data_IF_028396183673
#
_entry.id   IF_028396183673
#
_cell.length_a   1.000
_cell.length_b   1.000
_cell.length_c   1.000
_cell.angle_alpha   90.00
_cell.angle_beta   90.00
_cell.angle_gamma   90.00
#
_symmetry.space_group_name_H-M   'P 1'
#
loop_
_entity.id
_entity.type
_entity.pdbx_description
1 polymer ?
#
# COMPACT_ATOMS: atom_id res chain seq x y z
N UNK A 1 31.07 -14.11 -0.21
CA UNK A 1 30.04 -13.04 0.50
C UNK A 1 28.61 -13.37 -0.62
N UNK A 2 27.78 -13.40 -0.28
CA UNK A 2 26.36 -13.30 -1.10
C UNK A 2 25.72 -12.17 -1.59
N UNK A 3 25.05 -12.19 -2.38
CA UNK A 3 24.23 -11.11 -2.97
C UNK A 3 23.41 -10.41 -2.08
N UNK A 4 23.06 -10.71 -1.21
CA UNK A 4 22.42 -10.01 -0.15
C UNK A 4 22.99 -9.33 1.11
N UNK A 5 24.86 -9.89 1.10
CA UNK A 5 25.43 -9.07 2.14
C UNK A 5 25.88 -8.05 1.01
N UNK A 6 26.23 -7.53 -0.41
CA UNK A 6 26.76 -6.83 -1.20
C UNK A 6 25.64 -5.72 -1.26
N UNK A 7 24.06 -6.19 -1.65
CA UNK A 7 23.81 -5.10 -1.42
C UNK A 7 23.42 -4.53 -0.29
N UNK A 8 23.54 -5.01 1.02
CA UNK A 8 22.82 -4.47 2.37
C UNK A 8 24.22 -3.50 2.49
N UNK A 9 25.77 -3.86 1.71
CA UNK A 9 26.69 -3.02 1.61
C UNK A 9 26.76 -1.84 0.51
N UNK A 10 26.30 -1.77 -0.19
CA UNK A 10 26.11 -0.90 -1.34
C UNK A 10 24.56 -0.08 -0.78
N UNK A 11 23.78 -0.56 -0.17
CA UNK A 11 22.90 0.53 0.86
C UNK A 11 23.31 1.41 1.57
N UNK A 12 24.46 0.77 2.47
CA UNK A 12 24.66 1.36 3.92
C UNK A 12 26.03 2.21 2.93
N UNK A 13 26.05 2.39 1.83
CA UNK A 13 27.06 3.10 1.49
C UNK A 13 26.69 4.34 0.70
N UNK A 14 25.77 4.14 -0.16
CA UNK A 14 25.14 4.83 -0.96
C UNK A 14 24.27 5.18 -0.61
N UNK A 15 22.89 5.00 0.13
CA UNK A 15 21.92 5.48 0.31
C UNK A 15 21.10 5.02 1.95
N UNK A 16 22.02 5.97 2.80
CA UNK A 16 21.86 5.82 4.13
C UNK A 16 20.01 6.20 4.66
N UNK A 17 20.20 7.44 4.22
CA UNK A 17 18.64 8.04 3.90
C UNK A 17 17.42 6.70 3.64
N UNK A 18 17.74 6.16 2.75
CA UNK A 18 16.35 5.28 2.25
C UNK A 18 16.14 3.67 3.03
N UNK A 19 17.83 3.63 3.26
CA UNK A 19 18.04 2.40 4.37
C UNK A 19 17.17 3.03 5.89
N UNK A 20 16.96 4.14 5.86
CA UNK A 20 16.21 4.39 7.15
C UNK A 20 14.74 4.26 6.61
N UNK A 21 14.66 5.12 5.54
CA UNK A 21 13.02 4.79 5.09
C UNK A 21 12.78 3.24 5.03
N UNK A 22 13.35 2.33 4.76
CA UNK A 22 13.17 1.12 4.42
C UNK A 22 13.04 0.59 5.73
N UNK A 23 13.77 0.80 6.84
CA UNK A 23 13.76 0.55 8.42
C UNK A 23 12.33 0.99 8.85
N UNK A 24 11.95 2.05 8.78
CA UNK A 24 10.79 2.72 9.33
C UNK A 24 9.77 2.11 9.07
N UNK A 25 10.00 1.76 7.46
CA UNK A 25 8.56 1.18 7.24
C UNK A 25 8.50 -0.19 7.34
N UNK A 26 9.36 -0.90 7.85
CA UNK A 26 9.14 -2.05 7.92
C UNK A 26 8.91 -2.32 9.73
N UNK A 27 9.00 -1.43 10.06
CA UNK A 27 8.87 -1.16 11.90
C UNK A 27 7.43 -0.36 11.87
N UNK A 28 6.87 0.15 11.02
CA UNK A 28 5.35 0.47 10.75
C UNK A 28 4.44 0.19 10.26
N UNK A 29 4.97 -1.22 9.49
CA UNK A 29 3.82 -2.14 8.63
C UNK A 29 4.09 -3.51 9.40
N UNK A 30 5.59 -3.90 9.02
CA UNK A 30 5.60 -5.85 9.09
C UNK A 30 5.22 -6.06 10.85
N UNK A 31 5.56 -5.55 12.15
CA UNK A 31 5.49 -5.48 12.90
C UNK A 31 4.39 -5.19 13.89
N UNK A 32 3.27 -4.66 13.01
CA UNK A 32 2.17 -3.86 13.69
C UNK A 32 0.62 -4.35 13.25
N UNK A 33 -0.09 -4.32 14.20
CA UNK A 33 -1.80 -5.08 14.05
C UNK A 33 -2.32 -4.24 13.11
N UNK A 34 -3.35 -4.50 12.42
CA UNK A 34 -4.04 -3.22 11.61
C UNK A 34 -3.85 -2.24 12.48
N UNK A 35 -4.29 -2.00 13.68
CA UNK A 35 -5.11 -0.89 14.55
C UNK A 35 -3.77 0.43 14.70
N UNK A 36 -2.81 -0.43 14.94
CA UNK A 36 -0.87 0.42 14.98
C UNK A 36 -1.07 0.73 13.76
N UNK A 37 -1.04 0.39 12.68
CA UNK A 37 -0.53 0.41 10.77
C UNK A 37 -1.71 1.94 10.50
N UNK A 38 -3.17 1.63 11.17
CA UNK A 38 -3.75 2.69 10.76
C UNK A 38 -3.19 4.33 11.48
N UNK A 39 -2.74 3.87 13.01
CA UNK A 39 -2.25 4.77 13.87
C UNK A 39 -1.02 5.77 13.24
N UNK A 40 -0.46 4.73 12.42
CA UNK A 40 0.82 5.17 11.37
C UNK A 40 0.97 5.11 10.70
N UNK A 41 -0.48 5.52 9.77
CA UNK A 41 -0.65 6.20 8.72
C UNK A 41 -0.43 5.08 7.49
N UNK A 42 0.06 4.52 7.71
CA UNK A 42 0.36 3.34 6.55
C UNK A 42 -0.52 2.25 6.46
N UNK A 43 -2.34 2.30 6.96
CA UNK A 43 -3.20 1.33 6.52
C UNK A 43 -4.55 2.62 6.50
N UNK A 44 -5.03 2.58 5.81
CA UNK A 44 -6.89 2.35 5.81
C UNK A 44 -7.75 1.37 6.11
N UNK A 45 -8.21 1.33 7.31
CA UNK A 45 -9.28 -0.02 7.50
C UNK A 45 -10.41 0.18 8.69
N UNK A 46 -11.62 0.01 8.39
CA UNK A 46 -12.46 -0.49 6.60
C UNK A 46 -12.40 1.00 6.03
N UNK A 47 -12.59 0.06 4.52
CA UNK A 47 -12.65 0.96 3.56
C UNK A 47 -14.58 1.05 2.88
N UNK A 48 -15.01 2.12 2.74
CA UNK A 48 -15.69 1.90 1.73
C UNK A 48 -15.57 1.93 0.12
N UNK A 49 -15.89 1.30 -0.31
CA UNK A 49 -16.25 1.83 -2.26
C UNK A 49 -16.62 2.40 -2.64
N UNK A 50 -17.22 4.00 -3.11
CA UNK A 50 -18.15 4.85 -3.08
C UNK A 50 -17.73 4.82 -5.05
N UNK A 51 -17.16 3.91 -5.95
CA UNK A 51 -17.53 4.06 -7.14
C UNK A 51 -15.87 3.21 -7.27
N UNK A 52 -16.91 2.46 -8.60
CA UNK A 52 -16.30 1.68 -9.43
C UNK A 52 -15.82 2.27 -11.30
N UNK A 53 -15.12 2.60 -11.57
CA UNK A 53 -15.07 2.59 -13.39
C UNK A 53 -14.19 2.19 -13.92
N UNK A 54 -14.09 2.14 -15.29
CA UNK A 54 -13.29 1.54 -16.31
C UNK A 54 -12.11 3.02 -16.31
N UNK A 55 -10.81 3.07 -16.33
CA UNK A 55 -10.45 4.06 -16.43
C UNK A 55 -8.75 3.93 -17.73
N UNK A 56 -8.11 4.38 -18.04
CA UNK A 56 -7.21 4.58 -19.16
C UNK A 56 -6.67 2.91 -19.35
N UNK A 57 -6.44 2.80 -20.18
CA UNK A 57 -6.14 1.45 -20.33
C UNK A 57 -6.95 -0.35 -20.27
N UNK A 58 -8.46 0.34 -20.22
CA UNK A 58 -9.23 -0.38 -19.80
C UNK A 58 -9.23 -1.34 -18.32
N UNK A 59 -8.54 -0.57 -17.35
CA UNK A 59 -8.15 -0.69 -16.04
C UNK A 59 -9.08 -0.21 -15.04
N UNK A 60 -9.42 -1.06 -14.13
CA UNK A 60 -10.07 -0.60 -13.34
C UNK A 60 -9.95 0.67 -12.26
N UNK A 61 -10.02 1.49 -11.69
CA UNK A 61 -9.88 2.25 -10.91
C UNK A 61 -11.15 2.36 -9.84
N UNK A 62 -11.39 3.35 -8.86
CA UNK A 62 -12.34 2.94 -7.42
C UNK A 62 -11.85 4.11 -6.80
N UNK A 63 -13.45 4.35 -6.35
CA UNK A 63 -12.39 5.58 -5.12
C UNK A 63 -13.64 4.87 -3.79
N UNK A 64 -12.12 4.94 -2.75
CA UNK A 64 -12.75 4.63 -1.47
C UNK A 64 -12.68 5.71 -0.60
N UNK A 65 -13.52 4.99 0.36
CA UNK A 65 -13.53 6.10 1.89
C UNK A 65 -13.21 5.28 2.84
N UNK A 66 -12.27 5.97 3.70
CA UNK A 66 -12.46 5.55 5.26
C UNK A 66 -13.20 5.40 6.05
N UNK A 67 -14.04 4.55 6.85
CA UNK A 67 -15.35 4.40 7.53
C UNK A 67 -14.62 5.14 8.82
N UNK A 68 -13.31 4.66 9.30
CA UNK A 68 -12.86 4.88 10.90
C UNK A 68 -11.64 5.81 10.32
N UNK A 69 -11.26 6.18 11.87
CA UNK A 69 -10.01 6.86 11.72
C UNK A 69 -9.86 8.20 10.91
N UNK A 70 -11.05 8.73 10.85
CA UNK A 70 -10.39 9.92 9.93
C UNK A 70 -10.20 10.90 10.25
N UNK A 71 -9.60 11.09 11.74
CA UNK A 71 -9.04 12.01 11.99
C UNK A 71 -7.15 11.80 11.95
N UNK A 72 -7.02 10.64 11.50
CA UNK A 72 -5.34 10.21 11.54
C UNK A 72 -4.76 10.55 10.33
N UNK A 73 -3.83 11.18 10.78
CA UNK A 73 -2.87 11.28 9.67
C UNK A 73 -2.54 10.13 9.01
N UNK A 74 -2.34 10.58 7.68
CA UNK A 74 -2.12 9.63 6.91
C UNK A 74 -0.44 9.80 6.18
N UNK A 75 0.07 8.57 5.35
CA UNK A 75 1.32 8.68 4.19
C UNK A 75 1.05 8.37 3.22
N UNK A 76 -0.18 8.27 2.74
CA UNK A 76 -0.75 7.61 1.25
C UNK A 76 -0.60 9.48 0.31
N UNK A 77 0.15 9.04 -0.41
CA UNK A 77 -0.69 10.70 -1.65
C UNK A 77 -0.65 9.79 -3.11
N UNK A 78 -0.17 11.16 -3.98
CA UNK A 78 -0.71 10.64 -5.37
C UNK A 78 0.78 9.58 -5.81
N UNK A 79 0.71 8.97 -6.65
CA UNK A 79 1.95 8.04 -7.18
C UNK A 79 2.64 6.71 -5.95
N UNK A 80 2.03 7.14 -5.08
CA UNK A 80 2.44 6.10 -4.27
C UNK A 80 1.69 4.39 -4.48
N UNK A 81 2.43 2.93 -4.07
CA UNK A 81 2.13 2.19 -4.32
C UNK A 81 1.41 1.37 -3.54
N UNK A 82 0.16 0.72 -3.72
CA UNK A 82 -0.88 0.23 -2.00
C UNK A 82 -1.36 -0.90 -2.51
N UNK A 83 -1.64 -1.89 -1.72
CA UNK A 83 -2.32 -3.08 -1.91
C UNK A 83 -3.57 -3.15 -1.01
N UNK A 84 -4.47 -3.34 -1.86
CA UNK A 84 -5.78 -3.76 -1.43
C UNK A 84 -6.34 -5.36 -0.52
N UNK A 85 -6.66 -5.23 0.21
CA UNK A 85 -6.88 -6.56 1.38
C UNK A 85 -8.54 -6.57 1.66
N UNK A 86 -8.60 -7.73 1.68
CA UNK A 86 -9.84 -8.00 2.95
C UNK A 86 -9.80 -8.93 3.81
N UNK A 87 -10.04 -8.28 5.10
CA UNK A 87 -10.10 -9.15 6.15
C UNK A 87 -11.82 -9.63 6.87
N UNK A 88 -11.99 -11.14 5.65
CA UNK A 88 -13.15 -11.47 6.20
C UNK A 88 -13.32 -12.57 7.29
N UNK A 89 -12.34 -12.52 8.24
CA UNK A 89 -11.66 -13.70 8.88
C UNK A 89 -11.50 -15.53 8.69
N UNK A 90 -11.07 -15.06 7.77
CA UNK A 90 -10.46 -16.48 6.52
C UNK A 90 -8.99 -16.40 6.93
N UNK A 91 -8.60 -17.38 7.04
CA UNK A 91 -6.87 -17.67 7.60
C UNK A 91 -5.91 -17.12 6.62
N UNK A 92 -6.58 -17.40 5.12
CA UNK A 92 -5.71 -17.21 4.47
C UNK A 92 -5.76 -16.12 3.36
N UNK A 93 -4.89 -14.95 3.78
CA UNK A 93 -5.21 -13.83 3.59
C UNK A 93 -4.41 -13.06 2.07
N UNK A 94 -3.59 -14.47 1.97
CA UNK A 94 -2.22 -13.96 0.94
C UNK A 94 -3.16 -13.68 -0.47
N UNK A 95 -4.30 -14.80 -0.87
CA UNK A 95 -4.88 -14.67 -1.66
C UNK A 95 -5.77 -13.72 -2.22
N UNK A 96 -5.51 -12.56 -1.06
CA UNK A 96 -6.97 -11.33 -1.22
C UNK A 96 -6.51 -10.22 -1.03
N UNK A 97 -5.26 -10.24 -1.96
CA UNK A 97 -4.38 -9.07 -1.94
C UNK A 97 -4.47 -8.37 -3.41
N UNK A 98 -4.29 -7.24 -3.58
CA UNK A 98 -4.59 -7.05 -5.35
C UNK A 98 -3.67 -5.45 -5.43
N UNK A 99 -2.06 -5.06 -5.66
CA UNK A 99 -1.46 -3.92 -5.71
C UNK A 99 -2.28 -2.85 -6.76
N UNK A 100 -1.91 -1.27 -6.30
CA UNK A 100 -2.57 -1.03 -7.09
C UNK A 100 -1.47 0.25 -6.73
N UNK A 101 -1.92 1.61 -7.61
CA UNK A 101 -1.46 3.00 -7.34
C UNK A 101 -2.51 3.74 -6.89
N UNK A 102 -1.78 4.69 -6.38
CA UNK A 102 -2.94 6.21 -5.89
C UNK A 102 -2.85 6.92 -6.36
N UNK A 103 -3.92 7.45 -7.28
CA UNK A 103 -4.39 8.21 -8.54
C UNK A 103 -3.98 9.71 -7.78
N UNK A 104 -5.22 9.66 -6.59
CA UNK A 104 -5.73 11.07 -5.93
C UNK A 104 -5.94 11.16 -4.32
N UNK A 105 -5.82 12.10 -3.59
CA UNK A 105 -5.81 11.38 -2.04
C UNK A 105 -6.36 12.76 -1.59
N UNK A 106 -7.28 12.93 -0.99
CA UNK A 106 -8.26 14.07 -0.50
C UNK A 106 -9.25 13.73 0.78
N UNK A 107 -9.19 14.65 2.13
CA UNK A 107 -10.02 13.98 2.95
C UNK A 107 -9.42 12.74 3.09
N UNK A 108 -10.89 12.05 3.73
CA UNK A 108 -10.86 10.62 3.86
C UNK A 108 -11.27 9.93 2.72
N UNK A 109 -11.55 9.96 1.46
CA UNK A 109 -11.34 9.53 0.09
C UNK A 109 -9.69 9.27 -0.65
N UNK A 110 -9.49 8.67 -1.37
CA UNK A 110 -8.31 8.12 -2.27
C UNK A 110 -9.03 7.88 -3.65
N UNK A 111 -8.76 7.69 -4.60
CA UNK A 111 -8.32 7.62 -5.67
C UNK A 111 -7.87 6.52 -6.19
N UNK A 112 -7.56 4.95 -6.73
CA UNK A 112 -6.68 4.13 -6.71
C UNK A 112 -7.20 3.27 -7.73
N UNK A 113 -5.96 3.26 -9.10
CA UNK A 113 -5.49 2.32 -10.06
C UNK A 113 -5.44 1.11 -10.17
N UNK A 114 -6.04 -0.04 -10.71
CA UNK A 114 -5.37 -1.42 -10.27
C UNK A 114 -4.94 -1.41 -12.09
N UNK A 115 -4.37 -2.66 -12.00
CA UNK A 115 -3.60 -3.40 -13.33
C UNK A 115 -4.56 -4.16 -13.87
N UNK A 116 -5.56 -4.91 -13.61
CA UNK A 116 -6.85 -5.65 -14.09
C UNK A 116 -8.09 -5.12 -14.46
N UNK A 117 -8.47 -5.09 -15.01
CA UNK A 117 -10.03 -5.08 -16.21
C UNK A 117 -10.80 -5.05 -14.91
N UNK A 118 -11.33 -6.01 -13.99
CA UNK A 118 -12.14 -6.61 -13.31
C UNK A 118 -11.41 -6.41 -11.65
N UNK A 119 -12.38 -5.58 -10.43
CA UNK A 119 -12.12 -6.40 -9.17
C UNK A 119 -12.48 -7.90 -9.09
N UNK A 120 -11.84 -8.61 -8.10
CA UNK A 120 -11.70 -9.68 -7.75
C UNK A 120 -13.23 -9.86 -6.94
N UNK A 121 -13.39 -11.03 -6.59
CA UNK A 121 -14.57 -11.49 -6.04
C UNK A 121 -14.52 -11.47 -4.57
N UNK A 122 -13.72 -11.31 -3.76
CA UNK A 122 -13.30 -11.08 -2.94
C UNK A 122 -13.48 -9.67 -2.26
N UNK A 123 -13.49 -8.94 -3.44
CA UNK A 123 -13.56 -7.19 -3.48
C UNK A 123 -15.19 -6.54 -2.51
N UNK A 124 -15.82 -7.95 -3.00
CA UNK A 124 -16.92 -7.47 -1.95
C UNK A 124 -17.56 -8.19 -0.71
N UNK A 125 -16.93 -8.35 -0.04
CA UNK A 125 -16.81 -9.56 1.17
C UNK A 125 -15.50 -9.37 2.14
N UNK A 126 -16.20 -9.05 3.60
CA UNK A 126 -15.44 -8.60 4.17
C UNK A 126 -14.63 -7.65 4.27
N UNK A 127 -14.09 -7.18 5.15
CA UNK A 127 -13.81 -5.32 5.80
C UNK A 127 -12.55 -5.35 4.45
N UNK A 128 -12.92 -4.29 4.05
CA UNK A 128 -11.79 -4.47 2.81
C UNK A 128 -10.77 -3.18 3.55
N UNK A 129 -9.18 -2.86 3.28
CA UNK A 129 -8.77 -1.96 3.76
C UNK A 129 -6.89 -1.78 2.75
N UNK A 130 -6.51 -0.52 2.78
CA UNK A 130 -5.35 -0.49 1.95
C UNK A 130 -4.41 -0.29 2.65
N UNK A 131 -3.20 -0.58 2.29
CA UNK A 131 -1.37 -0.52 3.08
C UNK A 131 -0.95 0.08 2.32
N UNK A 132 -0.15 0.68 2.60
CA UNK A 132 1.16 1.56 2.20
C UNK A 132 1.79 0.93 1.73
N UNK A 133 2.63 0.42 0.35
CA UNK A 133 3.89 -0.20 -0.14
C UNK A 133 5.00 0.42 0.06
N UNK A 134 6.35 -0.13 0.44
CA UNK A 134 7.26 0.75 0.19
C UNK A 134 7.56 0.65 -1.38
N UNK A 135 8.09 1.80 -2.04
CA UNK A 135 8.60 2.25 -3.13
C UNK A 135 9.59 1.11 -3.55
N UNK A 136 9.99 0.26 -3.82
CA UNK A 136 11.15 -0.45 -4.20
C UNK A 136 12.19 -0.34 -5.68
N UNK A 137 11.22 0.07 -6.43
CA UNK A 137 11.77 0.36 -7.68
C UNK A 137 12.57 2.15 -7.51
N UNK A 138 12.00 3.26 -7.04
CA UNK A 138 13.02 3.99 -6.51
C UNK A 138 14.11 3.64 -5.74
N UNK A 139 14.02 2.78 -4.45
CA UNK A 139 14.90 2.92 -3.82
C UNK A 139 16.03 1.71 -4.57
N UNK A 140 15.81 1.01 -5.89
CA UNK A 140 16.84 0.42 -6.30
C UNK A 140 17.23 1.22 -7.27
N UNK A 141 16.80 1.75 -8.20
CA UNK A 141 17.67 3.08 -9.07
C UNK A 141 18.46 3.89 -8.06
N UNK A 142 18.54 3.83 -6.73
CA UNK A 142 19.51 4.47 -5.75
C UNK A 142 20.34 4.05 -5.86
N UNK A 143 20.19 2.67 -5.79
CA UNK A 143 21.43 1.69 -5.63
C UNK A 143 22.27 1.47 -6.60
N UNK A 144 21.61 1.13 -7.77
CA UNK A 144 22.04 1.07 -9.13
C UNK A 144 22.74 2.44 -10.07
N UNK A 145 22.67 3.40 -9.44
CA UNK A 145 22.92 4.09 -10.13
C UNK A 145 23.93 4.69 -9.47
#
# INVERSE_FOLDING_TARGET
>A
MNVKEQLRKLVDLLATEKEEDLRQYLEQFERCSIAQRRENGVTWYPLRINSEEIGAGDYVTIEVERTQGVDLLHQFSNGKPIELFSNSGDTDDEHRKLNGTVKNVWGNRMRIAFTVDELPGWADRGKLGINLLFDEASYREMIIA
#
